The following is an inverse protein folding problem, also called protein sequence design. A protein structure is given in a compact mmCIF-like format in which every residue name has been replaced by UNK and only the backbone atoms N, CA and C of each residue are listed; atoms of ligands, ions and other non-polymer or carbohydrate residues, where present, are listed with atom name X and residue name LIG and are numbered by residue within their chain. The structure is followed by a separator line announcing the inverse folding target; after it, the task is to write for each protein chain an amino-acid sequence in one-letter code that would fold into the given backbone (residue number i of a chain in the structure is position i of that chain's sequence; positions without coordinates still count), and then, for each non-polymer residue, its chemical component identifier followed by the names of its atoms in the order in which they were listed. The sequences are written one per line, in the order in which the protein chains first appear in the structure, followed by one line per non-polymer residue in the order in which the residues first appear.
data_IF_012671952707
#
_entry.id   IF_012671952707
#
_cell.length_a   1.000
_cell.length_b   1.000
_cell.length_c   1.000
_cell.angle_alpha   90.00
_cell.angle_beta   90.00
_cell.angle_gamma   90.00
#
_symmetry.space_group_name_H-M   'P 1'
#
loop_
_entity.id
_entity.type
_entity.pdbx_description
1 polymer ?
#
# COMPACT_ATOMS: atom_id res chain seq x y z
N UNK A 1 20.53 -7.88 7.53
CA UNK A 1 19.33 -8.44 6.97
C UNK A 1 19.21 -7.74 5.97
N UNK A 2 18.39 -8.98 4.65
CA UNK A 2 18.34 -8.23 2.92
C UNK A 2 17.11 -7.25 3.29
N UNK A 3 17.00 -6.72 2.38
CA UNK A 3 15.83 -5.55 2.11
C UNK A 3 14.76 -6.69 1.45
N UNK A 4 13.55 -6.71 2.20
CA UNK A 4 12.53 -7.60 1.89
C UNK A 4 11.09 -6.17 1.37
N UNK A 5 10.90 -6.38 -0.20
CA UNK A 5 10.41 -5.94 -0.88
C UNK A 5 9.01 -6.77 -1.55
N UNK A 6 8.13 -6.12 -0.69
CA UNK A 6 6.30 -6.83 -1.09
C UNK A 6 5.22 -5.91 -1.68
N UNK A 7 5.27 -6.15 -3.01
CA UNK A 7 4.60 -5.54 -3.69
C UNK A 7 3.03 -5.96 -3.92
N UNK A 8 2.18 -5.16 -3.78
CA UNK A 8 0.80 -5.47 -3.22
C UNK A 8 -0.10 -4.73 -4.87
N UNK A 9 0.54 -4.34 -5.68
CA UNK A 9 0.20 -3.51 -7.07
C UNK A 9 -0.19 -2.39 -6.89
N UNK A 10 -0.11 -1.51 -7.91
CA UNK A 10 -0.10 -0.18 -8.45
C UNK A 10 1.19 0.23 -7.00
N UNK A 11 1.12 1.36 -6.66
CA UNK A 11 2.12 2.12 -5.93
C UNK A 11 2.67 1.35 -4.37
N UNK A 12 1.70 0.49 -4.14
CA UNK A 12 1.23 0.00 -2.66
C UNK A 12 2.32 -1.39 -2.60
N UNK A 13 3.36 -0.99 -1.77
CA UNK A 13 4.58 -2.14 -1.47
C UNK A 13 4.56 -1.83 -0.16
N UNK A 14 4.92 -2.89 0.42
CA UNK A 14 5.54 -3.25 1.68
C UNK A 14 7.68 -3.30 1.79
N UNK A 15 8.24 -2.30 2.19
CA UNK A 15 9.71 -2.23 2.66
C UNK A 15 10.04 -2.60 4.01
N UNK A 16 10.23 -3.98 4.27
CA UNK A 16 11.01 -4.10 5.29
C UNK A 16 12.70 -3.99 5.34
N UNK A 17 13.13 -2.88 5.89
CA UNK A 17 14.54 -2.90 6.17
C UNK A 17 14.82 -2.40 7.38
N UNK A 18 16.28 -2.78 7.99
CA UNK A 18 16.61 -2.33 9.50
C UNK A 18 15.84 -2.61 10.20
N UNK A 19 14.84 -3.16 10.10
CA UNK A 19 13.87 -3.96 11.37
C UNK A 19 12.75 -2.46 11.37
N UNK A 20 12.38 -1.65 10.20
CA UNK A 20 11.41 -0.90 9.85
C UNK A 20 10.86 -1.22 8.80
N UNK A 21 9.54 -1.02 8.96
CA UNK A 21 8.40 -1.49 8.00
C UNK A 21 7.86 0.20 7.34
N UNK A 22 7.93 0.05 5.73
CA UNK A 22 7.34 1.26 5.17
C UNK A 22 6.45 0.93 4.37
N UNK A 23 5.37 1.17 4.56
CA UNK A 23 4.19 1.42 3.74
C UNK A 23 4.03 1.95 2.63
N UNK A 24 4.39 2.34 1.50
CA UNK A 24 3.85 3.37 0.37
C UNK A 24 2.65 3.40 -0.20
N UNK A 25 2.13 4.94 -0.54
CA UNK A 25 0.70 4.88 -1.29
C UNK A 25 0.05 3.85 -0.98
N UNK A 26 -0.96 3.57 0.24
CA UNK A 26 -1.73 2.25 0.38
C UNK A 26 -3.67 1.93 0.02
N UNK A 27 -3.51 1.30 -1.40
CA UNK A 27 -4.33 1.10 -2.16
C UNK A 27 -5.30 -0.14 -2.10
N UNK A 28 -5.85 -0.31 -0.98
CA UNK A 28 -6.66 -1.55 -0.26
C UNK A 28 -7.69 -1.91 -0.84
N UNK A 29 -8.06 -1.56 -2.11
CA UNK A 29 -9.56 -1.28 -3.16
C UNK A 29 -9.75 -1.98 -4.27
N UNK A 30 -10.65 -2.62 -4.53
CA UNK A 30 -10.53 -3.43 -5.93
C UNK A 30 -11.38 -2.57 -6.90
N UNK A 31 -11.45 -1.41 -6.50
CA UNK A 31 -12.04 -0.53 -7.80
C UNK A 31 -11.63 1.04 -6.81
N UNK A 32 -11.10 1.75 -7.88
CA UNK A 32 -10.80 3.40 -7.88
C UNK A 32 -12.15 4.02 -9.01
N UNK A 33 -13.02 4.81 -8.86
CA UNK A 33 -13.95 5.20 -9.66
C UNK A 33 -14.11 4.39 -10.82
N UNK A 34 -13.45 5.13 -12.24
CA UNK A 34 -13.84 3.83 -13.31
C UNK A 34 -12.58 3.18 -13.35
N UNK A 35 -11.50 3.01 -12.90
CA UNK A 35 -10.40 2.03 -12.70
C UNK A 35 -10.59 0.93 -12.14
N UNK A 36 -10.46 -0.48 -11.89
CA UNK A 36 -10.85 -1.61 -11.43
C UNK A 36 -8.81 -2.68 -11.58
N UNK A 37 -8.67 -3.05 -10.24
CA UNK A 37 -7.61 -3.62 -10.06
C UNK A 37 -7.60 -5.59 -11.29
N UNK A 38 -6.96 -5.62 -12.06
CA UNK A 38 -7.11 -6.55 -13.25
C UNK A 38 -6.39 -7.71 -12.57
N UNK A 39 -5.66 -7.53 -11.84
CA UNK A 39 -4.67 -8.47 -11.44
C UNK A 39 -4.43 -8.66 -9.81
N UNK A 40 -3.51 -9.73 -9.35
CA UNK A 40 -3.42 -9.54 -7.32
C UNK A 40 -4.74 -9.72 -7.07
N UNK A 41 -4.54 -10.36 -6.02
CA UNK A 41 -5.34 -10.34 -4.70
C UNK A 41 -5.22 -8.89 -4.49
N UNK A 42 -6.18 -8.49 -3.06
CA UNK A 42 -6.37 -7.39 -2.65
C UNK A 42 -5.26 -7.58 -1.33
N UNK A 43 -4.39 -6.66 -0.72
CA UNK A 43 -3.55 -6.38 0.10
C UNK A 43 -4.18 -6.96 1.37
N UNK A 44 -4.12 -8.21 2.11
CA UNK A 44 -4.10 -8.69 3.15
C UNK A 44 -4.64 -7.37 4.65
N UNK A 45 -5.13 -7.87 5.52
CA UNK A 45 -4.85 -7.07 6.75
C UNK A 45 -3.51 -6.60 7.33
N UNK A 46 -2.49 -7.49 7.50
CA UNK A 46 -1.46 -7.50 7.50
C UNK A 46 -0.50 -6.92 6.66
N UNK A 47 -1.13 -6.38 5.89
CA UNK A 47 -0.55 -5.72 4.63
C UNK A 47 -0.42 -3.45 5.40
N UNK A 48 -1.64 -3.98 6.20
CA UNK A 48 -1.66 -2.21 6.39
C UNK A 48 -0.85 -1.91 8.33
N UNK A 49 -0.37 -3.26 8.47
CA UNK A 49 0.58 -2.98 9.62
C UNK A 49 2.34 -1.83 9.01
N UNK A 50 2.23 -1.49 9.57
CA UNK A 50 3.24 -0.49 8.68
C UNK A 50 4.23 0.39 10.15
N UNK A 51 5.51 0.57 10.35
CA UNK A 51 5.72 1.45 10.90
C UNK A 51 5.89 3.53 10.99
N UNK A 52 5.82 3.44 9.19
CA UNK A 52 5.82 4.71 8.28
C UNK A 52 5.03 4.06 7.10
N UNK A 53 3.81 5.47 6.84
CA UNK A 53 3.14 5.32 5.78
C UNK A 53 3.83 6.62 4.72
N UNK A 54 4.31 6.27 3.71
CA UNK A 54 4.82 7.11 2.69
C UNK A 54 3.98 7.56 1.83
N UNK A 55 3.38 8.67 1.60
CA UNK A 55 2.41 9.65 0.44
C UNK A 55 3.66 9.94 -0.82
N UNK A 56 3.21 9.55 -1.53
CA UNK A 56 4.46 10.33 -2.51
C UNK A 56 3.82 11.67 -3.19
N UNK A 57 2.17 11.42 -3.17
CA UNK A 57 1.64 12.63 -3.61
C UNK A 57 0.16 12.67 -3.83
N UNK A 58 -0.99 13.66 -4.01
CA UNK A 58 -1.86 13.93 -3.68
C UNK A 58 -2.92 13.29 -4.50
N UNK A 59 -2.89 12.22 -5.40
CA UNK A 59 -4.14 11.97 -6.43
C UNK A 59 -4.79 10.61 -5.35
N UNK A 60 -6.11 10.20 -6.17
CA UNK A 60 -6.55 9.20 -5.55
C UNK A 60 -6.37 8.31 -5.39
N UNK A 61 -5.25 7.51 -5.91
CA UNK A 61 -4.85 6.07 -6.48
C UNK A 61 -3.36 6.86 -5.48
N UNK A 62 -3.07 7.23 -5.21
CA UNK A 62 -1.57 7.41 -4.35
C UNK A 62 -2.18 7.71 -2.72
N UNK A 63 -3.13 8.95 -2.41
CA UNK A 63 -3.58 9.04 -1.08
C UNK A 63 -5.12 8.75 -1.40
N UNK A 64 -5.36 7.31 -1.01
CA UNK A 64 -6.72 7.15 -0.68
C UNK A 64 -7.41 6.67 1.15
N UNK A 65 -8.02 7.50 1.12
CA UNK A 65 -8.78 7.78 2.73
C UNK A 65 -8.95 6.66 3.40
N UNK A 66 -9.84 5.90 1.90
CA UNK A 66 -10.52 4.76 3.16
C UNK A 66 -9.36 3.78 3.32
N UNK A 67 -8.33 3.73 2.58
CA UNK A 67 -7.22 2.92 2.55
C UNK A 67 -6.14 3.51 4.36
N UNK A 68 -6.23 4.50 4.30
CA UNK A 68 -5.56 5.23 5.44
C UNK A 68 -6.38 5.03 6.25
N UNK A 69 -7.16 5.15 6.77
CA UNK A 69 -8.15 4.84 7.71
C UNK A 69 -8.39 3.07 8.32
N UNK A 70 -7.91 2.60 7.45
CA UNK A 70 -7.38 0.91 8.23
C UNK A 70 -6.32 0.88 8.73
N UNK A 71 -5.32 1.55 8.30
CA UNK A 71 -4.16 1.88 9.37
C UNK A 71 -3.82 1.67 11.13
#
# INVERSE_FOLDING_TARGET
MPVEVTWWGHATCTVEDSGVRVLTDPLFARRLAHLRRRRGALPPRAAALADVVLLSHLHADHLHVPSLARL
#
